data_IF_700432270024
#
_entry.id   IF_700432270024
#
_cell.length_a   1.000
_cell.length_b   1.000
_cell.length_c   1.000
_cell.angle_alpha   90.00
_cell.angle_beta   90.00
_cell.angle_gamma   90.00
#
_symmetry.space_group_name_H-M   'P 1'
#
loop_
_entity.id
_entity.type
_entity.pdbx_description
1 polymer ?
#
# COMPACT_ATOMS: atom_id res chain seq x y z
N UNK A 1 29.38 1.83 -48.08
CA UNK A 1 30.63 2.49 -47.11
C UNK A 1 29.94 2.11 -45.80
N UNK A 2 30.06 1.02 -45.50
CA UNK A 2 30.98 0.24 -44.40
C UNK A 2 29.72 1.16 -42.89
N UNK A 3 30.07 0.77 -41.91
CA UNK A 3 30.68 -0.89 -41.52
C UNK A 3 29.80 -1.47 -40.48
N UNK A 4 29.53 -2.81 -39.97
CA UNK A 4 29.62 -3.77 -39.22
C UNK A 4 30.24 -3.52 -37.56
N UNK A 5 29.59 -4.00 -36.68
CA UNK A 5 30.40 -4.58 -35.57
C UNK A 5 29.68 -5.34 -35.26
N UNK A 6 29.70 -6.86 -35.17
CA UNK A 6 29.45 -7.78 -34.08
C UNK A 6 30.46 -7.47 -33.14
N UNK A 7 29.56 -7.94 -31.79
CA UNK A 7 30.68 -8.85 -31.10
C UNK A 7 29.75 -9.79 -29.83
N UNK A 8 29.30 -10.86 -29.84
CA UNK A 8 29.35 -12.18 -28.65
C UNK A 8 30.88 -12.03 -27.66
N UNK A 9 29.70 -11.75 -26.62
CA UNK A 9 30.31 -12.89 -24.78
C UNK A 9 31.92 -13.39 -24.82
N UNK A 10 32.51 -12.80 -23.64
CA UNK A 10 32.71 -13.92 -22.86
C UNK A 10 32.15 -13.86 -21.06
N UNK A 11 32.41 -15.17 -20.74
CA UNK A 11 32.41 -15.05 -19.11
C UNK A 11 32.94 -14.66 -18.23
N UNK A 12 33.12 -14.45 -17.19
CA UNK A 12 33.95 -14.28 -16.06
C UNK A 12 32.97 -15.07 -14.81
N UNK A 13 33.32 -15.79 -14.26
CA UNK A 13 32.68 -16.61 -13.00
C UNK A 13 33.70 -15.62 -11.66
N UNK A 14 32.76 -14.82 -10.85
CA UNK A 14 33.21 -14.48 -9.52
C UNK A 14 32.54 -15.21 -8.84
N UNK A 15 32.83 -16.51 -8.28
CA UNK A 15 32.15 -17.04 -6.95
C UNK A 15 32.28 -15.80 -6.01
N UNK A 16 31.46 -15.44 -5.36
CA UNK A 16 31.89 -14.70 -4.09
C UNK A 16 30.27 -13.88 -3.14
N UNK A 17 29.61 -14.54 -2.10
CA UNK A 17 28.72 -13.98 -1.70
C UNK A 17 27.36 -13.72 -2.14
N UNK A 18 26.65 -15.36 -2.24
CA UNK A 18 25.31 -14.75 -2.10
C UNK A 18 24.88 -14.49 -0.55
N UNK A 19 24.35 -13.05 -0.66
CA UNK A 19 23.67 -12.40 1.03
C UNK A 19 22.45 -13.44 0.67
N UNK A 20 22.59 -14.35 1.72
CA UNK A 20 21.07 -15.18 1.89
C UNK A 20 20.06 -14.40 2.40
N UNK A 21 19.34 -14.58 1.20
CA UNK A 21 18.04 -13.85 1.27
C UNK A 21 17.02 -14.80 1.74
N UNK A 22 16.92 -14.96 2.98
CA UNK A 22 16.56 -15.93 4.18
C UNK A 22 15.17 -16.58 3.59
N UNK A 23 15.03 -17.72 3.97
CA UNK A 23 14.58 -18.57 3.82
C UNK A 23 12.93 -17.98 3.85
N UNK A 24 11.77 -18.60 3.20
CA UNK A 24 10.68 -18.55 3.65
C UNK A 24 10.32 -19.76 4.50
N UNK A 25 10.34 -18.60 5.67
CA UNK A 25 10.23 -18.84 7.42
C UNK A 25 9.08 -18.15 7.30
N UNK A 26 8.04 -19.55 8.22
CA UNK A 26 7.18 -19.68 9.28
C UNK A 26 7.58 -18.45 9.89
N UNK A 27 6.29 -17.42 9.85
CA UNK A 27 6.66 -16.23 11.29
C UNK A 27 7.14 -16.87 12.44
N UNK A 28 8.34 -16.64 12.44
CA UNK A 28 8.75 -16.86 14.27
C UNK A 28 7.99 -16.10 14.80
N UNK A 29 6.94 -16.73 15.60
CA UNK A 29 6.17 -16.61 16.27
C UNK A 29 6.72 -15.59 17.69
N UNK A 30 8.17 -15.58 18.09
CA UNK A 30 9.09 -14.99 19.08
C UNK A 30 9.22 -13.68 18.71
N UNK A 31 9.20 -13.72 17.05
CA UNK A 31 9.58 -12.05 16.86
C UNK A 31 8.18 -11.53 16.81
N UNK A 32 6.83 -11.73 16.28
CA UNK A 32 5.95 -11.29 15.95
C UNK A 32 5.63 -10.79 17.89
N UNK A 33 5.97 -11.71 18.72
CA UNK A 33 5.36 -10.83 19.98
C UNK A 33 6.00 -9.90 20.64
N UNK A 34 7.72 -9.99 20.07
CA UNK A 34 8.23 -9.03 20.83
C UNK A 34 8.04 -7.72 19.80
N UNK A 35 7.64 -7.77 18.39
CA UNK A 35 6.90 -6.40 17.64
C UNK A 35 6.16 -5.73 18.42
N UNK A 36 5.00 -6.73 19.25
CA UNK A 36 3.90 -5.99 19.60
C UNK A 36 4.02 -5.30 20.49
N UNK A 37 4.64 -6.11 21.94
CA UNK A 37 5.33 -5.55 23.14
C UNK A 37 5.92 -4.53 22.70
N UNK A 38 6.78 -4.26 21.83
CA UNK A 38 7.90 -3.27 21.79
C UNK A 38 6.81 -2.27 20.60
N UNK A 39 5.40 -2.19 20.30
CA UNK A 39 4.42 -0.69 19.46
C UNK A 39 3.86 -1.13 20.77
N UNK A 40 3.44 -1.91 21.67
CA UNK A 40 2.73 -1.77 22.69
C UNK A 40 3.24 -0.47 23.56
N UNK A 41 4.60 -0.88 24.14
CA UNK A 41 5.38 0.47 24.83
C UNK A 41 5.55 1.48 24.11
N UNK A 42 4.98 1.58 22.54
CA UNK A 42 5.27 3.24 22.14
C UNK A 42 6.40 3.56 21.22
N UNK A 43 7.25 2.25 21.16
CA UNK A 43 8.08 2.32 20.70
C UNK A 43 8.51 1.93 18.99
N UNK A 44 9.07 2.87 18.45
CA UNK A 44 9.41 2.70 16.84
C UNK A 44 10.43 1.70 16.64
N UNK A 45 10.49 0.61 15.78
CA UNK A 45 11.78 0.21 15.58
C UNK A 45 12.49 0.90 14.49
N UNK A 46 13.63 0.88 14.61
CA UNK A 46 14.49 1.61 14.20
C UNK A 46 14.81 1.61 12.32
N UNK A 47 15.16 2.38 11.68
CA UNK A 47 15.07 2.74 10.22
C UNK A 47 16.12 1.35 9.80
N UNK A 48 15.88 1.12 8.31
CA UNK A 48 16.54 0.28 8.32
C UNK A 48 17.84 1.32 7.77
N UNK A 49 18.88 0.76 8.11
CA UNK A 49 19.91 1.34 7.82
C UNK A 49 21.14 0.20 6.53
N UNK A 50 21.50 0.45 5.47
CA UNK A 50 21.24 0.92 4.72
C UNK A 50 19.33 1.46 4.10
N UNK A 51 18.62 2.45 4.10
CA UNK A 51 17.82 2.39 3.58
C UNK A 51 17.75 2.47 2.15
N UNK A 52 17.01 1.44 1.54
CA UNK A 52 16.89 0.88 0.03
C UNK A 52 15.41 0.74 0.01
N UNK A 53 14.97 1.74 -0.99
CA UNK A 53 13.64 1.82 -1.63
C UNK A 53 13.57 0.47 -2.30
N UNK A 54 12.31 -0.34 -2.04
CA UNK A 54 11.86 -1.28 -2.67
C UNK A 54 11.11 -0.97 -4.24
N UNK A 55 11.13 -1.28 -5.29
CA UNK A 55 10.55 -0.83 -6.08
C UNK A 55 9.20 -1.32 -6.60
N UNK A 56 7.99 -0.41 -6.46
CA UNK A 56 6.92 -0.80 -6.35
C UNK A 56 6.19 -1.17 -8.74
N UNK A 57 6.77 -2.81 -8.50
CA UNK A 57 6.11 -3.32 -9.91
C UNK A 57 4.83 -3.70 -10.58
N UNK A 58 3.72 -3.00 -10.89
CA UNK A 58 2.75 -3.56 -10.93
C UNK A 58 2.57 -4.48 -12.29
N UNK A 59 3.01 -5.55 -12.20
CA UNK A 59 3.25 -6.56 -13.24
C UNK A 59 2.73 -7.76 -13.17
N UNK A 60 1.59 -8.50 -14.12
CA UNK A 60 1.01 -9.47 -13.85
C UNK A 60 1.28 -10.38 -15.17
N UNK A 61 2.09 -11.54 -14.95
CA UNK A 61 2.55 -12.44 -15.94
C UNK A 61 3.88 -11.64 -17.42
N UNK A 62 4.15 -11.09 -17.32
CA UNK A 62 4.92 -10.28 -17.67
C UNK A 62 5.19 -8.82 -18.36
N UNK A 63 3.64 -8.41 -18.23
CA UNK A 63 3.06 -7.21 -18.79
C UNK A 63 2.76 -6.42 -17.64
N UNK A 64 2.38 -4.64 -17.57
CA UNK A 64 2.23 -3.83 -16.56
C UNK A 64 0.94 -4.01 -17.15
N UNK A 65 0.04 -3.94 -15.40
CA UNK A 65 -1.01 -4.24 -15.19
C UNK A 65 -2.08 -2.21 -16.12
N UNK A 66 -1.22 -1.78 -15.59
CA UNK A 66 -1.72 0.07 -15.58
C UNK A 66 -2.47 0.40 -15.01
N UNK A 67 -3.58 0.69 -15.11
CA UNK A 67 -4.94 0.92 -14.51
C UNK A 67 -5.32 0.08 -13.04
N UNK A 68 -5.72 0.64 -11.84
CA UNK A 68 -6.13 -0.02 -10.66
C UNK A 68 -7.38 0.25 -10.02
N UNK A 69 -8.52 -0.10 -9.64
CA UNK A 69 -9.66 0.15 -8.66
C UNK A 69 -9.43 -0.07 -7.06
N UNK A 70 -9.95 0.79 -6.35
CA UNK A 70 -10.25 0.32 -5.03
C UNK A 70 -11.48 -0.10 -4.63
N UNK A 71 -11.56 -0.94 -4.28
CA UNK A 71 -12.04 -2.02 -3.95
C UNK A 71 -12.99 -2.61 -2.23
N UNK A 72 -14.66 -1.69 -2.42
CA UNK A 72 -14.77 -1.52 -1.46
C UNK A 72 -16.13 -3.44 -1.40
N UNK A 73 -16.06 -4.14 -0.24
CA UNK A 73 -16.43 -5.29 -0.54
C UNK A 73 -17.87 -5.42 -0.31
N UNK A 74 -18.82 -4.35 0.08
CA UNK A 74 -19.99 -4.42 0.96
C UNK A 74 -21.31 -4.25 -0.17
N UNK A 75 -21.96 -4.84 0.18
CA UNK A 75 -23.64 -5.13 -0.39
C UNK A 75 -24.29 -4.36 0.82
N UNK A 76 -25.22 -4.38 -0.08
CA UNK A 76 -26.77 -3.98 0.96
C UNK A 76 -26.80 -4.42 2.40
N UNK A 77 -26.77 -3.87 3.51
CA UNK A 77 -26.95 -4.24 4.77
C UNK A 77 -25.45 -4.99 4.93
N UNK A 78 -24.08 -5.02 4.66
CA UNK A 78 -23.11 -5.10 4.90
C UNK A 78 -22.45 -3.96 5.36
N UNK A 79 -21.32 -4.21 6.19
CA UNK A 79 -20.14 -3.23 6.60
C UNK A 79 -19.01 -3.92 7.00
N UNK A 80 -17.79 -2.86 7.61
CA UNK A 80 -16.66 -3.25 8.42
C UNK A 80 -17.36 -3.45 9.65
N UNK A 81 -16.47 -4.25 10.73
CA UNK A 81 -17.09 -4.64 11.92
C UNK A 81 -18.49 -5.28 11.99
N UNK A 82 -19.14 -5.17 10.79
CA UNK A 82 -21.04 -5.62 10.84
C UNK A 82 -21.26 -6.56 10.64
N UNK A 83 -20.74 -6.43 9.27
CA UNK A 83 -21.43 -8.32 8.09
C UNK A 83 -20.20 -8.16 6.62
N UNK A 84 -19.45 -8.82 7.00
CA UNK A 84 -19.07 -9.16 5.62
C UNK A 84 -19.51 -9.71 4.36
N UNK A 85 -19.27 -10.09 3.20
CA UNK A 85 -19.61 -10.14 2.07
C UNK A 85 -19.22 -11.69 2.63
N UNK A 86 -20.25 -12.61 2.21
CA UNK A 86 -19.64 -14.10 1.65
C UNK A 86 -18.53 -14.31 0.58
N UNK A 87 -17.83 -15.25 0.69
CA UNK A 87 -17.01 -15.96 -0.28
C UNK A 87 -17.70 -15.91 -2.02
N UNK A 88 -18.92 -16.10 -2.08
CA UNK A 88 -19.46 -16.20 -3.26
C UNK A 88 -19.86 -14.85 -3.77
N UNK A 89 -19.82 -14.19 -2.92
CA UNK A 89 -20.62 -12.45 -3.27
C UNK A 89 -19.13 -12.13 -3.76
N UNK A 90 -17.92 -12.21 -3.45
CA UNK A 90 -16.18 -11.68 -3.49
C UNK A 90 -15.87 -11.96 -4.98
N UNK A 91 -16.37 -13.13 -4.85
CA UNK A 91 -15.87 -13.87 -6.45
C UNK A 91 -16.93 -13.69 -7.51
N UNK A 92 -18.01 -13.37 -7.33
CA UNK A 92 -18.93 -12.31 -7.98
C UNK A 92 -18.50 -11.23 -8.40
N UNK A 93 -17.66 -10.47 -7.78
CA UNK A 93 -17.34 -8.82 -7.44
C UNK A 93 -16.19 -8.96 -8.16
N UNK A 94 -15.00 -10.03 -8.02
CA UNK A 94 -13.55 -10.45 -8.20
C UNK A 94 -13.77 -10.60 -10.04
N UNK A 95 -14.76 -11.37 -10.18
CA UNK A 95 -14.55 -11.69 -11.59
C UNK A 95 -15.61 -11.03 -12.89
N UNK A 96 -16.01 -9.59 -12.07
CA UNK A 96 -16.48 -8.47 -12.92
C UNK A 96 -15.43 -7.42 -12.58
N UNK A 97 -14.32 -7.06 -11.47
CA UNK A 97 -12.93 -6.64 -11.45
C UNK A 97 -12.69 -7.04 -12.89
N UNK A 98 -11.94 -8.40 -12.83
CA UNK A 98 -11.00 -8.68 -13.71
C UNK A 98 -10.99 -8.72 -14.86
N UNK A 99 -12.32 -8.08 -15.63
CA UNK A 99 -12.37 -7.93 -16.79
C UNK A 99 -11.91 -6.18 -17.16
N UNK A 100 -11.31 -5.65 -16.51
CA UNK A 100 -11.20 -4.44 -16.57
C UNK A 100 -9.69 -4.20 -15.82
N UNK A 101 -10.14 -4.42 -14.48
CA UNK A 101 -8.38 -4.31 -13.91
C UNK A 101 -7.98 -5.59 -12.81
N UNK A 102 -6.40 -5.70 -13.04
CA UNK A 102 -5.83 -6.97 -12.71
C UNK A 102 -5.18 -6.56 -11.10
N UNK A 103 -5.29 -4.91 -10.72
CA UNK A 103 -5.25 -4.76 -9.19
C UNK A 103 -6.09 -4.19 -8.56
N UNK A 104 -5.92 -4.32 -7.42
CA UNK A 104 -6.88 -3.79 -6.72
C UNK A 104 -6.69 -3.14 -5.52
N UNK A 105 -7.00 -2.15 -5.03
CA UNK A 105 -6.57 -1.49 -3.39
C UNK A 105 -7.97 -1.70 -2.74
N UNK A 106 -7.20 -2.59 -1.09
CA UNK A 106 -8.07 -2.53 -0.34
C UNK A 106 -7.71 -1.81 1.08
N UNK A 107 -8.49 -1.42 1.85
CA UNK A 107 -8.38 -0.74 3.17
C UNK A 107 -7.76 -1.47 3.89
N UNK A 108 -8.08 -2.02 4.62
CA UNK A 108 -7.95 -3.04 6.06
C UNK A 108 -7.27 -4.14 5.87
N UNK A 109 -6.58 -4.68 7.02
CA UNK A 109 -6.54 -6.14 7.37
C UNK A 109 -7.01 -7.11 8.07
N UNK A 110 -8.57 -7.12 7.80
CA UNK A 110 -9.10 -7.84 8.33
C UNK A 110 -9.59 -9.13 7.79
N UNK A 111 -10.53 -9.71 8.82
CA UNK A 111 -11.41 -10.99 7.77
C UNK A 111 -11.93 -10.98 6.49
N UNK A 112 -11.95 -10.15 6.27
CA UNK A 112 -12.86 -9.50 5.02
C UNK A 112 -11.90 -9.35 3.32
N UNK A 113 -10.65 -8.36 3.96
CA UNK A 113 -9.43 -8.46 3.27
C UNK A 113 -8.85 -9.99 3.17
N UNK A 114 -8.48 -10.78 4.49
CA UNK A 114 -7.88 -12.37 4.50
C UNK A 114 -8.97 -13.15 3.04
N UNK A 115 -10.33 -13.16 3.15
CA UNK A 115 -11.32 -13.35 2.42
C UNK A 115 -11.24 -13.16 1.11
N UNK A 116 -10.97 -11.97 0.62
CA UNK A 116 -10.72 -11.31 -0.60
C UNK A 116 -9.31 -12.34 -1.41
N UNK A 117 -8.61 -12.23 -0.15
CA UNK A 117 -6.96 -12.73 -0.62
C UNK A 117 -7.31 -14.14 -0.99
N UNK A 118 -7.81 -15.25 0.04
CA UNK A 118 -7.99 -16.55 -0.06
C UNK A 118 -9.23 -16.66 -1.62
N UNK A 119 -10.00 -16.14 -1.70
CA UNK A 119 -10.96 -16.36 -2.84
C UNK A 119 -9.56 -15.89 -4.31
N UNK A 120 -8.83 -14.87 -4.34
CA UNK A 120 -7.96 -14.41 -5.36
C UNK A 120 -7.31 -15.82 -5.37
N UNK A 121 -7.08 -16.45 -4.45
CA UNK A 121 -5.79 -17.57 -4.39
C UNK A 121 -6.54 -19.14 -4.84
N UNK A 122 -7.89 -19.40 -4.14
CA UNK A 122 -8.38 -20.46 -4.71
C UNK A 122 -9.00 -20.13 -5.98
N UNK A 123 -9.35 -19.48 -6.55
CA UNK A 123 -9.71 -19.40 -7.83
C UNK A 123 -8.76 -18.77 -9.19
N UNK A 124 -7.64 -18.55 -8.40
CA UNK A 124 -6.18 -18.12 -9.28
C UNK A 124 -6.89 -17.20 -10.24
N UNK A 125 -7.32 -15.91 -9.69
CA UNK A 125 -8.06 -14.88 -10.52
C UNK A 125 -6.96 -14.38 -10.89
N UNK A 126 -6.86 -13.53 -11.84
CA UNK A 126 -5.51 -12.24 -12.23
C UNK A 126 -5.56 -11.35 -11.78
N UNK A 127 -5.53 -11.37 -10.93
CA UNK A 127 -5.58 -9.77 -9.67
C UNK A 127 -4.59 -9.76 -8.72
N UNK A 128 -3.69 -8.56 -8.75
CA UNK A 128 -2.82 -8.54 -7.64
C UNK A 128 -3.47 -7.46 -7.10
N UNK A 129 -2.89 -7.28 -5.07
CA UNK A 129 -3.68 -6.76 -4.52
C UNK A 129 -2.53 -5.42 -3.79
N UNK A 130 -2.69 -4.22 -3.23
CA UNK A 130 -2.23 -3.52 -2.61
C UNK A 130 -2.98 -3.32 -1.49
N UNK A 131 -2.61 -4.03 -0.28
CA UNK A 131 -2.83 -4.68 1.02
C UNK A 131 -2.62 -3.50 1.84
N UNK A 132 -3.89 -2.82 2.26
CA UNK A 132 -4.27 -1.82 3.11
C UNK A 132 -3.82 -2.09 4.85
N UNK A 133 -3.39 -1.45 5.68
CA UNK A 133 -3.29 -1.42 7.31
C UNK A 133 -3.96 -0.04 7.52
N UNK A 134 -5.56 -0.40 8.21
CA UNK A 134 -5.93 0.84 8.55
C UNK A 134 -5.53 1.12 10.02
N UNK A 135 -5.48 2.55 10.07
CA UNK A 135 -5.00 3.19 11.31
C UNK A 135 -5.58 4.27 11.74
N UNK A 136 -5.90 3.87 13.21
CA UNK A 136 -6.93 5.25 13.65
C UNK A 136 -6.25 6.09 14.95
N UNK A 137 -6.65 7.14 14.79
CA UNK A 137 -6.26 8.16 15.64
C UNK A 137 -5.87 7.86 17.24
N UNK A 138 -4.67 7.70 17.58
CA UNK A 138 -4.41 7.00 18.90
C UNK A 138 -3.84 8.20 19.81
N UNK A 139 -3.33 9.47 19.07
CA UNK A 139 -3.41 10.55 19.82
C UNK A 139 -4.35 11.27 20.79
N UNK A 140 -5.53 11.20 20.05
CA UNK A 140 -6.46 11.93 21.38
C UNK A 140 -7.71 10.55 21.30
N UNK A 141 -7.19 9.20 20.96
CA UNK A 141 -7.98 8.29 21.48
C UNK A 141 -7.11 7.05 21.51
N UNK A 142 -6.23 6.87 22.72
CA UNK A 142 -4.85 6.03 22.94
C UNK A 142 -5.77 4.45 22.83
N UNK A 143 -6.95 4.26 23.50
CA UNK A 143 -7.93 3.01 23.08
C UNK A 143 -7.79 2.60 21.66
N UNK A 144 -7.56 2.75 20.57
CA UNK A 144 -7.07 2.72 19.25
C UNK A 144 -5.81 2.43 19.13
N UNK A 145 -4.60 2.37 19.82
CA UNK A 145 -3.95 1.89 19.44
C UNK A 145 -3.47 0.45 19.39
N UNK A 146 -4.41 -0.09 20.39
CA UNK A 146 -4.74 -1.65 20.33
C UNK A 146 -4.94 -1.99 18.49
N UNK A 147 -6.03 -1.53 17.85
CA UNK A 147 -6.43 -1.75 16.42
C UNK A 147 -5.51 -1.73 16.08
N UNK A 148 -4.43 -0.57 16.19
CA UNK A 148 -3.69 -0.49 15.07
C UNK A 148 -2.51 -1.06 15.07
N UNK A 149 -2.15 -2.01 16.44
CA UNK A 149 -1.13 -2.88 16.22
C UNK A 149 -1.67 -4.20 15.96
N UNK A 150 -2.99 -4.20 15.95
CA UNK A 150 -3.35 -5.97 15.58
C UNK A 150 -4.01 -5.99 14.11
N UNK A 151 -4.45 -4.43 13.48
CA UNK A 151 -4.43 -4.24 12.07
C UNK A 151 -3.15 -4.60 11.24
N UNK A 152 -1.74 -3.92 11.93
CA UNK A 152 -0.40 -4.13 12.04
C UNK A 152 0.01 -5.27 11.80
N UNK A 153 -0.22 -6.10 12.17
CA UNK A 153 0.20 -7.07 12.73
C UNK A 153 -0.14 -8.70 11.82
N UNK A 154 -1.44 -7.71 11.32
CA UNK A 154 -2.38 -8.75 10.43
C UNK A 154 -1.74 -8.63 9.19
N UNK A 155 -1.32 -7.52 8.79
CA UNK A 155 -1.34 -6.71 7.78
C UNK A 155 0.31 -7.30 7.08
N UNK A 156 1.09 -7.40 8.03
CA UNK A 156 2.60 -8.26 8.09
C UNK A 156 2.38 -9.34 7.68
N UNK A 157 1.35 -10.45 8.43
CA UNK A 157 0.75 -11.76 8.27
C UNK A 157 0.40 -11.99 7.23
N UNK A 158 -0.26 -11.39 6.50
CA UNK A 158 -1.69 -11.21 5.39
C UNK A 158 -0.47 -11.13 3.94
N UNK A 159 0.21 -10.33 4.06
CA UNK A 159 1.13 -9.87 3.04
C UNK A 159 2.10 -11.00 2.89
N UNK A 160 3.18 -11.40 3.78
CA UNK A 160 3.86 -12.67 4.19
C UNK A 160 3.08 -13.98 3.47
N UNK A 161 1.87 -13.90 3.56
CA UNK A 161 1.19 -15.19 3.58
C UNK A 161 0.74 -15.23 2.01
N UNK A 162 0.44 -14.19 1.27
CA UNK A 162 -0.31 -14.45 0.07
C UNK A 162 1.17 -12.99 -0.55
N UNK A 163 1.94 -13.78 -0.72
CA UNK A 163 3.55 -12.86 -0.90
C UNK A 163 3.03 -13.00 -2.41
N UNK A 164 2.60 -13.63 -3.33
CA UNK A 164 1.90 -14.16 -5.04
C UNK A 164 1.12 -13.25 -5.23
N UNK A 165 0.55 -12.38 -4.33
CA UNK A 165 -1.31 -11.62 -4.73
C UNK A 165 -0.79 -10.24 -4.45
N UNK A 166 -0.15 -10.36 -3.19
CA UNK A 166 0.08 -8.85 -2.60
C UNK A 166 1.22 -7.86 -3.02
N UNK A 167 0.81 -6.88 -4.32
CA UNK A 167 2.11 -6.53 -4.80
C UNK A 167 2.52 -5.53 -3.79
N UNK A 168 2.03 -4.69 -2.81
CA UNK A 168 2.48 -3.51 -2.29
C UNK A 168 1.29 -4.02 -0.79
N UNK A 169 2.59 -2.69 0.64
CA UNK A 169 1.30 -2.48 1.81
C UNK A 169 1.58 -1.28 2.23
N UNK A 170 -0.09 -1.16 1.89
CA UNK A 170 -0.25 0.55 2.56
C UNK A 170 -0.87 0.90 3.99
N UNK A 171 0.45 1.39 4.49
CA UNK A 171 0.02 1.42 5.87
C UNK A 171 -0.77 3.23 6.09
N UNK A 172 -1.61 3.27 6.46
CA UNK A 172 -2.68 4.33 7.24
C UNK A 172 -3.36 4.52 5.55
N UNK A 173 -4.25 5.53 5.94
CA UNK A 173 -5.11 5.87 4.88
C UNK A 173 -5.52 7.30 5.38
N UNK A 174 -5.17 8.38 5.00
CA UNK A 174 -5.76 10.19 5.66
C UNK A 174 -5.28 10.56 6.76
N UNK A 175 -4.20 9.82 7.20
CA UNK A 175 -3.55 9.70 8.51
C UNK A 175 -2.95 11.38 8.92
N UNK A 176 -2.67 11.67 7.64
CA UNK A 176 -1.91 12.91 8.09
C UNK A 176 -2.78 14.41 7.61
N UNK A 177 -3.32 14.24 6.58
CA UNK A 177 -4.24 15.75 6.10
C UNK A 177 -5.30 15.98 7.31
N UNK A 178 -4.76 17.48 7.56
CA UNK A 178 -5.38 18.14 8.65
C UNK A 178 -7.23 17.90 8.80
N UNK A 179 -7.86 17.75 8.20
CA UNK A 179 -9.78 17.23 8.59
C UNK A 179 -9.54 16.18 8.88
N UNK A 180 -8.79 15.10 8.75
CA UNK A 180 -9.03 14.15 9.09
C UNK A 180 -9.70 13.40 10.03
N UNK A 181 -10.55 12.51 10.62
CA UNK A 181 -10.44 12.13 12.00
C UNK A 181 -9.80 11.11 12.22
N UNK A 182 -9.08 10.66 11.17
CA UNK A 182 -8.02 9.49 11.37
C UNK A 182 -6.88 10.03 11.58
N UNK A 183 -6.79 11.85 11.53
CA UNK A 183 -5.23 12.19 11.67
C UNK A 183 -3.88 11.95 12.94
N UNK A 184 -3.63 11.33 12.81
CA UNK A 184 -2.40 11.32 13.77
C UNK A 184 -1.19 11.57 13.70
N UNK A 185 -0.24 11.69 14.54
CA UNK A 185 1.36 12.23 14.90
C UNK A 185 2.14 11.13 13.62
N UNK A 186 2.84 12.53 12.85
CA UNK A 186 3.80 11.65 11.66
C UNK A 186 4.94 10.72 12.41
N UNK A 187 4.78 10.40 13.91
CA UNK A 187 5.61 9.39 14.05
C UNK A 187 5.14 8.63 14.85
N UNK A 188 3.94 8.42 15.04
CA UNK A 188 2.81 7.10 15.15
C UNK A 188 3.24 6.30 13.57
N UNK A 189 2.88 7.57 12.62
CA UNK A 189 2.68 6.89 11.35
C UNK A 189 3.66 6.12 10.62
N UNK A 190 5.06 6.77 11.16
CA UNK A 190 6.43 6.08 11.17
C UNK A 190 6.58 4.83 11.83
N UNK A 191 6.52 5.18 12.90
CA UNK A 191 6.57 3.55 13.84
C UNK A 191 5.90 2.47 13.15
N UNK A 192 4.36 2.72 12.89
CA UNK A 192 3.58 1.28 12.23
C UNK A 192 4.54 1.58 10.70
N UNK A 193 4.98 2.02 9.74
CA UNK A 193 5.60 2.28 8.37
C UNK A 193 6.88 0.97 8.93
N UNK A 194 7.74 1.33 9.80
CA UNK A 194 8.92 0.64 9.67
C UNK A 194 8.37 -0.45 10.50
N UNK A 195 7.73 -0.61 10.94
CA UNK A 195 7.35 -2.08 11.67
C UNK A 195 7.35 -3.14 10.37
N UNK A 196 6.29 -2.39 9.70
CA UNK A 196 5.73 -2.99 8.32
C UNK A 196 7.08 -3.85 7.54
N UNK A 197 7.79 -2.42 6.98
CA UNK A 197 8.77 -2.94 6.21
C UNK A 197 9.95 -3.67 6.59
N UNK A 198 10.04 -3.61 8.01
CA UNK A 198 10.65 -4.89 8.62
C UNK A 198 10.69 -6.02 8.46
N UNK A 199 9.45 -6.57 8.48
CA UNK A 199 9.11 -7.70 8.12
C UNK A 199 8.49 -8.51 7.29
N UNK A 200 8.29 -7.29 6.00
CA UNK A 200 7.67 -7.91 5.04
C UNK A 200 8.52 -8.07 3.47
N UNK A 201 8.85 -8.19 2.33
CA UNK A 201 9.50 -8.11 1.81
C UNK A 201 8.92 -6.79 -0.01
N UNK A 202 7.54 -7.14 0.66
CA UNK A 202 6.75 -5.79 -0.19
C UNK A 202 7.41 -4.40 -0.31
N UNK A 203 7.01 -3.83 -1.26
CA UNK A 203 7.38 -2.25 -1.25
C UNK A 203 5.86 -1.95 -0.16
N UNK A 204 6.54 -0.90 0.84
CA UNK A 204 5.56 -0.38 1.36
C UNK A 204 5.20 1.41 1.43
N UNK A 205 3.94 1.33 1.46
CA UNK A 205 3.52 2.97 1.05
C UNK A 205 2.78 3.74 2.55
N UNK A 206 2.40 4.78 2.47
CA UNK A 206 1.28 5.32 2.75
C UNK A 206 0.32 6.04 2.16
N UNK A 207 -0.91 6.02 2.22
CA UNK A 207 -2.32 6.73 0.96
C UNK A 207 -2.55 7.92 1.86
N UNK A 208 -2.23 8.99 1.51
CA UNK A 208 -2.89 10.19 2.17
C UNK A 208 -3.89 11.11 0.94
N UNK A 209 -4.25 12.82 1.29
CA UNK A 209 -4.62 13.65 0.51
C UNK A 209 -3.67 14.30 -0.25
N UNK A 210 -3.30 14.77 -1.32
CA UNK A 210 -2.45 16.15 -2.21
C UNK A 210 -2.10 17.29 -1.29
N UNK A 211 -3.03 17.34 -0.02
CA UNK A 211 -3.17 18.78 0.58
C UNK A 211 -1.80 18.45 1.92
N UNK A 212 -1.89 17.29 2.11
CA UNK A 212 -0.60 16.97 2.34
C UNK A 212 0.96 16.47 2.06
N UNK A 213 0.70 15.66 1.13
CA UNK A 213 1.68 15.64 0.24
C UNK A 213 2.73 16.79 -0.98
N UNK A 214 2.07 18.26 -0.76
CA UNK A 214 2.06 18.85 -1.75
C UNK A 214 2.65 19.89 -0.71
N UNK A 215 2.60 19.78 0.68
CA UNK A 215 3.66 20.43 1.65
C UNK A 215 5.10 19.82 2.22
N UNK A 216 5.89 20.90 2.83
CA UNK A 216 6.95 20.15 3.30
C UNK A 216 6.96 19.55 4.19
N UNK A 217 5.95 19.43 5.16
CA UNK A 217 5.65 18.90 6.36
C UNK A 217 5.16 16.96 5.80
N UNK A 218 5.11 17.03 4.88
CA UNK A 218 5.27 15.50 4.37
C UNK A 218 6.61 14.84 3.94
N UNK A 219 7.77 15.51 4.02
CA UNK A 219 9.22 14.69 3.64
C UNK A 219 9.35 14.27 4.51
N UNK A 220 9.12 14.18 6.35
CA UNK A 220 9.81 13.60 7.12
C UNK A 220 8.95 11.85 6.79
N UNK A 221 8.17 11.75 6.33
CA UNK A 221 7.01 10.19 5.96
C UNK A 221 7.70 10.25 4.85
N UNK A 222 7.71 10.61 3.36
CA UNK A 222 8.05 10.27 2.73
C UNK A 222 9.35 9.78 2.50
N UNK A 223 10.57 10.01 3.49
CA UNK A 223 11.76 9.37 3.67
C UNK A 223 11.40 7.97 4.41
N UNK A 224 10.53 7.24 4.70
CA UNK A 224 10.75 6.18 5.75
C UNK A 224 9.43 5.42 4.75
N UNK A 225 9.46 5.24 3.32
CA UNK A 225 8.18 4.84 2.20
C UNK A 225 8.95 4.62 1.19
N UNK A 226 8.53 3.50 0.50
CA UNK A 226 9.33 3.12 -0.75
C UNK A 226 8.62 4.14 -1.84
N UNK A 227 7.46 4.52 -2.02
CA UNK A 227 6.62 5.45 -3.16
C UNK A 227 5.58 6.21 -2.32
N UNK A 228 5.01 7.19 -2.85
CA UNK A 228 4.11 7.71 -2.23
C UNK A 228 2.65 7.78 -3.15
N UNK A 229 1.83 7.42 -2.14
CA UNK A 229 0.26 7.34 -2.86
C UNK A 229 -0.39 8.52 -2.27
N UNK A 230 -1.36 9.36 -3.52
CA UNK A 230 -1.55 10.24 -3.01
C UNK A 230 -3.07 10.38 -3.94
N UNK A 231 -4.06 10.95 -2.65
CA UNK A 231 -5.56 11.04 -3.27
C UNK A 231 -5.78 12.82 -4.04
N UNK A 232 -6.61 12.27 -4.76
CA UNK A 232 -7.13 13.78 -5.64
C UNK A 232 -8.48 13.66 -5.98
N UNK A 233 -9.02 14.40 -5.43
CA UNK A 233 -10.56 14.60 -5.75
C UNK A 233 -11.19 16.03 -5.99
N UNK A 234 -10.92 16.07 -7.63
CA UNK A 234 -11.82 17.76 -7.77
C UNK A 234 -12.85 17.56 -7.58
N UNK A 235 -13.79 16.71 -7.31
CA UNK A 235 -15.19 17.20 -6.84
C UNK A 235 -14.95 18.04 -5.71
N UNK A 236 -14.32 17.40 -4.93
CA UNK A 236 -14.50 17.83 -3.56
C UNK A 236 -13.97 19.16 -3.23
N UNK A 237 -12.94 19.34 -3.99
CA UNK A 237 -12.38 20.77 -4.31
C UNK A 237 -12.96 21.66 -4.74
N UNK A 238 -14.47 21.05 -5.16
CA UNK A 238 -15.38 22.64 -5.88
C UNK A 238 -15.16 22.69 -7.45
N UNK A 239 -13.99 21.83 -8.06
CA UNK A 239 -13.68 22.20 -9.03
C UNK A 239 -14.60 21.49 -10.24
N UNK A 240 -14.77 22.33 -11.01
CA UNK A 240 -15.98 21.68 -12.32
C UNK A 240 -15.32 20.60 -13.26
N UNK A 241 -16.42 19.57 -13.59
CA UNK A 241 -15.53 17.99 -14.35
C UNK A 241 -14.62 18.61 -15.55
N UNK A 242 -14.90 19.90 -16.10
CA UNK A 242 -13.90 20.55 -17.67
C UNK A 242 -12.79 21.33 -17.34
N UNK A 243 -12.20 21.39 -15.61
CA UNK A 243 -11.32 21.33 -15.28
C UNK A 243 -10.68 20.38 -14.46
N UNK A 244 -11.47 19.67 -14.08
CA UNK A 244 -11.24 18.62 -13.28
C UNK A 244 -9.48 17.85 -13.57
N UNK A 245 -9.45 17.63 -15.33
CA UNK A 245 -7.74 16.75 -15.03
C UNK A 245 -6.66 17.77 -15.14
N UNK A 246 -7.11 18.61 -15.57
CA UNK A 246 -5.90 20.26 -15.80
C UNK A 246 -5.46 20.67 -13.90
N UNK A 247 -6.77 19.94 -13.05
CA UNK A 247 -5.97 20.49 -11.75
C UNK A 247 -5.69 19.17 -10.85
N UNK A 248 -6.39 18.28 -11.30
CA UNK A 248 -5.23 17.19 -11.03
C UNK A 248 -3.51 16.92 -11.22
N UNK A 249 -4.05 17.21 -12.84
CA UNK A 249 -2.14 17.25 -13.78
C UNK A 249 -1.40 18.13 -12.85
N UNK A 250 -2.03 19.17 -12.59
CA UNK A 250 -1.15 20.46 -11.95
C UNK A 250 -0.45 20.22 -10.44
N UNK A 251 -1.67 19.02 -9.67
CA UNK A 251 -1.66 18.54 -8.33
C UNK A 251 -0.36 17.61 -8.24
N UNK A 252 -0.59 16.77 -9.73
CA UNK A 252 0.31 15.78 -9.63
C UNK A 252 1.93 15.90 -9.51
N UNK A 253 1.74 17.28 -10.84
CA UNK A 253 3.15 18.17 -10.31
C UNK A 253 3.52 18.87 -9.49
N UNK A 254 3.07 19.48 -8.61
CA UNK A 254 3.41 20.28 -7.51
C UNK A 254 4.18 19.12 -6.62
N UNK A 255 3.69 17.74 -6.03
CA UNK A 255 4.25 16.63 -5.15
C UNK A 255 5.56 16.32 -5.79
N UNK A 256 5.25 15.69 -7.09
CA UNK A 256 6.96 15.43 -7.80
C UNK A 256 7.88 16.58 -7.65
N UNK A 257 7.62 17.80 -7.48
CA UNK A 257 8.57 18.86 -7.76
C UNK A 257 9.14 18.98 -6.14
N UNK A 258 8.09 18.83 -5.11
CA UNK A 258 8.66 18.21 -3.79
C UNK A 258 8.84 17.10 -3.49
N UNK A 259 8.71 16.48 -4.10
CA UNK A 259 9.33 14.76 -3.82
C UNK A 259 9.39 14.06 -4.86
N UNK A 260 11.02 14.65 -5.57
CA UNK A 260 11.61 14.15 -6.66
C UNK A 260 12.32 12.91 -7.05
N UNK A 261 12.79 12.23 -5.95
CA UNK A 261 13.18 11.25 -6.07
C UNK A 261 12.25 9.81 -5.53
N UNK A 262 10.58 10.14 -5.57
CA UNK A 262 9.89 9.50 -5.13
C UNK A 262 9.10 9.10 -6.02
N UNK A 263 8.60 8.03 -6.14
CA UNK A 263 7.71 7.47 -7.54
C UNK A 263 5.97 7.79 -6.88
N UNK A 264 5.51 8.63 -7.58
CA UNK A 264 3.91 9.04 -7.20
C UNK A 264 2.87 8.64 -7.55
N UNK A 265 1.69 7.87 -6.80
CA UNK A 265 1.03 6.94 -7.64
C UNK A 265 -0.57 7.49 -7.36
N UNK A 266 -1.43 7.76 -8.23
CA UNK A 266 -2.71 7.88 -7.57
C UNK A 266 -3.62 6.97 -7.17
N UNK A 267 -3.79 6.89 -5.64
CA UNK A 267 -4.57 5.68 -5.09
C UNK A 267 -5.76 6.03 -4.98
N UNK A 268 -6.49 7.45 -5.23
CA UNK A 268 -7.39 7.43 -5.09
C UNK A 268 -7.98 9.20 -5.78
N UNK A 269 -9.42 8.85 -6.96
CA UNK A 269 -9.95 9.39 -7.71
C UNK A 269 -11.22 9.03 -8.10
N UNK A 270 -12.19 10.10 -8.46
CA UNK A 270 -13.25 9.42 -8.61
C UNK A 270 -14.17 10.79 -8.59
N UNK A 271 -15.78 10.60 -9.41
CA UNK A 271 -16.81 11.64 -9.46
C UNK A 271 -18.00 10.63 -9.03
N UNK A 272 -18.72 11.15 -8.11
CA UNK A 272 -19.89 10.38 -7.64
C UNK A 272 -21.05 10.85 -8.50
N UNK A 273 -21.89 9.78 -9.37
CA UNK A 273 -22.21 9.77 -10.30
C UNK A 273 -24.04 10.34 -9.71
N UNK A 274 -24.32 10.83 -8.18
CA UNK A 274 -25.49 10.91 -7.42
C UNK A 274 -25.01 11.34 -6.52
N UNK A 275 -25.78 12.60 -5.87
CA UNK A 275 -25.58 13.69 -4.28
C UNK A 275 -26.98 12.87 -3.64
#
# INVERSE_FOLDING_TARGET
MMGRFIALVFFILITGLSMDCGRKGEIDKGNMEKLKLQLEEGQSPVKETPFVEREFQPILDGKWIGEAVCYGCYRKGQAPGVKGPDEREILEDLQIISQYWNLIRVYGSDDDSERILKVIRQHRLPIRVMLGIWLENEDHQPEHRQLNIQQTLRGIQLAREFEEIVIAVNVGNETQVYWSAHRMNPADLVKYIRAVRRYVAQPVTTADDYNFWNKPESQPVAREIDFIVTHMYALWNGISLDKAISWTDSVYRAIQELHPDKRVIIGETGWATRF
#
